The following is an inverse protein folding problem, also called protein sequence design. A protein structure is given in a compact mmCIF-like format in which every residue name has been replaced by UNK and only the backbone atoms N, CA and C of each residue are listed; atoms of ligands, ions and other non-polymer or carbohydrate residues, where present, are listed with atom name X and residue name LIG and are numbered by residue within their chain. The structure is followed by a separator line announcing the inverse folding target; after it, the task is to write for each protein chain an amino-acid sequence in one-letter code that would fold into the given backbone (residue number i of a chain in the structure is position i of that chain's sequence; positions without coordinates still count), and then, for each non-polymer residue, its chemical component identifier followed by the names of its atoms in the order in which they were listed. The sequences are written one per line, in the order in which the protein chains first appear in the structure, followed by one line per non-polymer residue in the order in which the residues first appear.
data_IF_234400798458
#
_entry.id   IF_234400798458
#
_cell.length_a   1.000
_cell.length_b   1.000
_cell.length_c   1.000
_cell.angle_alpha   90.00
_cell.angle_beta   90.00
_cell.angle_gamma   90.00
#
_symmetry.space_group_name_H-M   'P 1'
#
loop_
_entity.id
_entity.type
_entity.pdbx_description
1 polymer ?
#
# COMPACT_ATOMS: atom_id res chain seq x y z
N UNK A 1 -11.72 19.10 -7.67
CA UNK A 1 -12.92 18.66 -7.58
C UNK A 1 -13.48 18.28 -6.25
N UNK A 2 -11.74 17.79 -5.48
CA UNK A 2 -12.29 17.61 -4.23
C UNK A 2 -12.58 19.28 -3.05
N UNK A 3 -11.95 20.00 -3.99
CA UNK A 3 -12.47 21.71 -3.35
C UNK A 3 -13.93 22.02 -2.32
N UNK A 4 -14.86 21.04 -3.04
CA UNK A 4 -15.98 21.62 -2.74
C UNK A 4 -16.42 20.34 -1.34
N UNK A 5 -15.40 19.54 -1.07
CA UNK A 5 -15.43 18.71 0.10
C UNK A 5 -14.23 18.62 0.92
N UNK A 6 -14.36 20.23 0.89
CA UNK A 6 -13.17 20.12 2.01
C UNK A 6 -13.75 19.99 3.45
N UNK A 7 -14.81 20.19 3.68
CA UNK A 7 -15.99 20.07 5.18
C UNK A 7 -15.67 18.46 5.14
N UNK A 8 -16.26 17.92 4.31
CA UNK A 8 -15.69 15.97 4.69
C UNK A 8 -14.57 15.64 4.54
N UNK A 9 -13.44 16.21 3.97
CA UNK A 9 -12.27 15.93 4.43
C UNK A 9 -11.21 16.19 5.45
N UNK A 10 -11.60 17.67 6.17
CA UNK A 10 -11.36 17.71 7.34
C UNK A 10 -11.94 17.13 8.42
N UNK A 11 -13.51 16.42 8.20
CA UNK A 11 -13.63 15.63 9.58
C UNK A 11 -13.38 14.64 8.74
N UNK A 12 -12.39 13.41 8.06
CA UNK A 12 -12.08 12.19 7.89
C UNK A 12 -10.78 12.51 8.11
N UNK A 13 -10.18 13.51 8.30
CA UNK A 13 -8.75 13.83 8.78
C UNK A 13 -9.06 13.41 10.41
N UNK A 14 -9.91 14.66 11.10
CA UNK A 14 -10.09 14.25 12.05
C UNK A 14 -10.29 13.13 12.98
N UNK A 15 -11.59 12.40 12.35
CA UNK A 15 -12.12 10.94 13.27
C UNK A 15 -10.59 10.03 12.76
N UNK A 16 -9.97 10.27 11.88
CA UNK A 16 -8.54 9.69 11.93
C UNK A 16 -7.77 9.70 12.69
N UNK A 17 -7.38 11.01 13.01
CA UNK A 17 -6.84 11.56 14.08
C UNK A 17 -6.92 10.74 15.33
N UNK A 18 -8.20 10.46 15.33
CA UNK A 18 -8.70 9.97 16.79
C UNK A 18 -8.55 8.82 16.72
N UNK A 19 -8.94 8.12 16.08
CA UNK A 19 -8.04 6.58 15.71
C UNK A 19 -6.87 6.49 16.13
N UNK A 20 -6.21 7.12 15.09
CA UNK A 20 -4.67 7.25 15.39
C UNK A 20 -4.39 7.18 16.93
N UNK A 21 -4.76 8.25 17.52
CA UNK A 21 -4.83 7.79 19.32
C UNK A 21 -5.47 6.82 20.22
N UNK A 22 -6.58 6.49 19.96
CA UNK A 22 -7.35 5.42 20.20
C UNK A 22 -8.13 4.62 19.58
N UNK A 23 -7.85 3.55 19.37
CA UNK A 23 -8.15 2.17 17.97
C UNK A 23 -9.01 1.64 18.55
N UNK A 24 -9.45 1.57 20.38
CA UNK A 24 -10.68 0.99 20.39
C UNK A 24 -12.28 2.16 20.44
N UNK A 25 -11.51 3.35 19.56
CA UNK A 25 -12.92 4.20 19.74
C UNK A 25 -13.51 3.50 18.45
N UNK A 26 -14.57 2.56 18.62
CA UNK A 26 -15.29 1.77 17.50
C UNK A 26 -16.31 2.66 17.03
N UNK A 27 -16.69 4.05 17.43
CA UNK A 27 -17.70 5.06 17.44
C UNK A 27 -16.91 5.77 16.40
N UNK A 28 -15.69 6.04 16.25
CA UNK A 28 -15.03 7.43 15.26
C UNK A 28 -14.30 6.17 14.12
N UNK A 29 -14.67 4.98 14.37
CA UNK A 29 -14.13 3.71 13.81
C UNK A 29 -15.41 3.88 12.38
N UNK A 30 -16.73 3.39 13.21
CA UNK A 30 -18.11 3.74 12.32
C UNK A 30 -18.26 4.94 11.52
N UNK A 31 -18.14 6.09 12.08
CA UNK A 31 -18.46 7.18 11.73
C UNK A 31 -17.38 7.66 10.18
N UNK A 32 -16.26 7.44 10.62
CA UNK A 32 -15.08 7.12 9.33
C UNK A 32 -15.40 6.53 8.35
N UNK A 33 -15.46 5.36 8.50
CA UNK A 33 -16.53 4.47 7.55
C UNK A 33 -17.99 4.73 6.76
N UNK A 34 -18.71 5.28 7.86
CA UNK A 34 -20.05 5.69 6.88
C UNK A 34 -19.61 7.36 6.02
N UNK A 35 -18.82 7.50 7.14
CA UNK A 35 -18.68 9.10 6.02
C UNK A 35 -17.80 8.51 4.58
N UNK A 36 -16.87 7.86 4.81
CA UNK A 36 -15.87 7.41 3.38
C UNK A 36 -17.04 6.93 2.36
N UNK A 37 -17.58 5.79 3.09
CA UNK A 37 -18.57 4.82 2.29
C UNK A 37 -20.22 6.58 1.15
N UNK A 38 -20.27 7.60 2.31
CA UNK A 38 -21.21 8.17 1.41
C UNK A 38 -20.26 8.90 0.68
N UNK A 39 -19.21 9.53 0.44
CA UNK A 39 -18.33 10.23 -0.85
C UNK A 39 -17.84 9.26 -1.51
N UNK A 40 -17.29 8.22 -1.66
CA UNK A 40 -17.24 7.33 -2.63
C UNK A 40 -18.33 7.14 -2.97
N UNK A 41 -19.78 6.28 -2.71
CA UNK A 41 -20.99 6.55 -3.35
C UNK A 41 -21.58 7.68 -4.47
N UNK A 42 -21.32 8.87 -3.77
CA UNK A 42 -21.75 10.04 -4.50
C UNK A 42 -20.64 10.58 -5.74
N UNK A 43 -19.05 10.13 -5.50
CA UNK A 43 -18.58 10.58 -6.50
C UNK A 43 -18.52 9.07 -7.22
N UNK A 44 -19.14 8.37 -7.21
CA UNK A 44 -19.18 7.22 -8.07
C UNK A 44 -20.43 6.90 -9.02
N UNK A 45 -21.23 7.88 -8.61
CA UNK A 45 -22.32 8.13 -8.92
C UNK A 45 -22.76 9.24 -9.96
N UNK A 46 -21.30 10.69 -9.72
CA UNK A 46 -21.52 11.36 -10.96
C UNK A 46 -20.28 10.84 -11.78
N UNK A 47 -19.58 9.95 -11.49
CA UNK A 47 -18.72 8.94 -12.98
C UNK A 47 -19.68 8.28 -13.69
N UNK A 48 -21.02 7.64 -12.97
CA UNK A 48 -22.13 7.02 -14.56
C UNK A 48 -22.86 7.87 -14.92
N UNK A 49 -23.08 9.35 -14.08
CA UNK A 49 -23.55 10.04 -15.34
C UNK A 49 -22.56 10.61 -16.22
N UNK A 50 -21.73 10.74 -15.79
CA UNK A 50 -20.63 11.56 -16.79
C UNK A 50 -20.01 10.38 -18.13
N UNK A 51 -20.69 8.99 -17.73
CA UNK A 51 -19.89 8.33 -18.44
C UNK A 51 -21.27 7.57 -19.63
N UNK A 52 -22.57 7.69 -18.86
CA UNK A 52 -22.83 7.66 -19.86
C UNK A 52 -23.79 8.80 -20.72
N UNK A 53 -23.43 10.18 -20.64
CA UNK A 53 -23.35 10.82 -21.29
C UNK A 53 -22.14 11.05 -22.42
N UNK A 54 -20.75 10.35 -21.73
CA UNK A 54 -19.46 10.28 -22.88
C UNK A 54 -20.20 9.07 -23.85
N UNK A 55 -20.87 8.22 -23.69
CA UNK A 55 -21.34 7.12 -24.53
C UNK A 55 -22.51 7.57 -25.81
N UNK A 56 -22.95 9.12 -25.63
CA UNK A 56 -24.03 9.69 -26.65
C UNK A 56 -22.89 10.25 -27.44
N UNK A 57 -21.74 10.75 -27.12
CA UNK A 57 -20.48 11.48 -27.88
C UNK A 57 -20.10 10.06 -28.84
N UNK A 58 -20.01 10.83 -30.57
CA UNK A 58 -19.36 10.21 -31.35
C UNK A 58 -17.76 10.85 -31.29
N UNK A 59 -16.79 10.06 -30.91
CA UNK A 59 -15.69 10.73 -31.04
C UNK A 59 -14.95 10.65 -32.07
N UNK A 60 -15.07 10.31 -33.50
CA UNK A 60 -15.23 10.85 -34.76
C UNK A 60 -15.93 12.03 -35.59
N UNK A 61 -16.70 12.14 -34.48
CA UNK A 61 -17.55 13.89 -34.86
C UNK A 61 -16.64 15.15 -35.28
N UNK A 62 -16.94 16.52 -35.65
CA UNK A 62 -15.81 17.59 -35.61
C UNK A 62 -15.81 18.20 -34.56
N UNK A 63 -14.97 18.85 -34.42
CA UNK A 63 -13.91 19.58 -33.25
C UNK A 63 -14.84 19.59 -31.50
N UNK A 64 -15.82 20.21 -31.75
CA UNK A 64 -16.92 20.24 -30.70
C UNK A 64 -17.25 19.03 -30.07
N UNK A 65 -17.30 17.83 -30.60
CA UNK A 65 -17.86 16.67 -29.99
C UNK A 65 -16.21 15.96 -29.69
N UNK A 66 -15.31 16.28 -30.13
CA UNK A 66 -13.56 15.79 -29.80
C UNK A 66 -13.55 16.66 -28.21
N UNK A 67 -13.91 18.00 -28.41
CA UNK A 67 -13.15 19.16 -27.01
C UNK A 67 -14.44 18.33 -25.58
N UNK A 68 -15.86 18.27 -25.76
CA UNK A 68 -16.39 17.50 -24.97
C UNK A 68 -16.27 16.27 -24.63
N UNK A 69 -15.18 15.19 -25.28
CA UNK A 69 -15.03 13.89 -25.07
C UNK A 69 -13.92 13.44 -24.51
N UNK A 70 -12.97 15.02 -24.57
CA UNK A 70 -11.60 15.16 -23.87
C UNK A 70 -12.04 15.72 -22.38
N UNK A 71 -12.91 16.71 -22.63
CA UNK A 71 -13.43 16.99 -21.45
C UNK A 71 -14.40 16.23 -19.96
N UNK A 72 -15.16 15.40 -20.86
CA UNK A 72 -15.53 14.47 -20.12
C UNK A 72 -14.82 13.14 -19.34
N UNK A 73 -13.73 12.65 -20.23
CA UNK A 73 -12.70 11.55 -19.92
C UNK A 73 -12.27 12.33 -18.87
N UNK A 74 -11.77 13.45 -18.86
CA UNK A 74 -10.73 13.83 -17.68
C UNK A 74 -11.51 14.46 -16.42
N UNK A 75 -12.71 14.76 -16.64
CA UNK A 75 -13.57 15.03 -15.23
C UNK A 75 -13.89 13.32 -14.89
N UNK A 76 -14.25 12.73 -15.62
CA UNK A 76 -14.30 10.75 -14.67
C UNK A 76 -13.00 10.98 -14.27
N UNK A 77 -11.58 11.10 -15.00
CA UNK A 77 -10.59 10.80 -14.00
C UNK A 77 -10.26 11.40 -12.91
N UNK A 78 -10.56 12.94 -13.10
CA UNK A 78 -10.46 13.56 -11.52
C UNK A 78 -11.46 12.69 -10.66
N UNK A 79 -12.82 12.54 -10.96
CA UNK A 79 -13.33 12.12 -10.45
C UNK A 79 -12.88 10.40 -9.52
N UNK A 80 -12.10 9.38 -10.54
CA UNK A 80 -11.24 8.28 -10.49
C UNK A 80 -10.55 8.55 -9.16
N UNK A 81 -9.87 9.55 -9.35
CA UNK A 81 -8.71 10.09 -7.99
C UNK A 81 -9.21 10.79 -6.99
N UNK A 82 -10.20 11.31 -7.14
CA UNK A 82 -11.41 11.28 -5.76
C UNK A 82 -11.73 10.57 -5.11
N UNK A 83 -12.11 9.63 -5.61
CA UNK A 83 -12.52 8.50 -5.31
C UNK A 83 -11.24 7.22 -4.31
N UNK A 84 -10.45 7.36 -5.47
CA UNK A 84 -8.94 6.83 -4.89
C UNK A 84 -8.38 7.38 -2.70
N UNK A 85 -8.44 9.04 -3.13
CA UNK A 85 -7.94 9.54 -2.18
C UNK A 85 -9.39 9.16 -0.69
N UNK A 86 -10.21 9.31 -1.08
CA UNK A 86 -11.47 8.48 -0.33
C UNK A 86 -10.62 7.31 0.19
N UNK A 87 -10.17 6.19 -0.60
CA UNK A 87 -10.34 5.22 0.08
C UNK A 87 -8.77 4.87 0.70
N UNK A 88 -7.81 6.24 -0.19
CA UNK A 88 -6.67 6.26 1.46
C UNK A 88 -6.90 6.29 2.46
N UNK A 89 -8.13 6.69 3.00
CA UNK A 89 -8.22 7.20 4.57
C UNK A 89 -8.98 5.67 4.99
N UNK A 90 -9.65 5.07 4.44
CA UNK A 90 -9.95 3.48 4.41
C UNK A 90 -8.59 2.50 4.25
N UNK A 91 -7.74 2.93 3.59
CA UNK A 91 -6.25 2.15 4.07
C UNK A 91 -5.90 2.70 5.19
N UNK A 92 -6.01 4.11 5.64
CA UNK A 92 -5.16 4.47 6.57
C UNK A 92 -5.87 3.75 8.04
N UNK A 93 -7.17 3.58 7.78
CA UNK A 93 -7.86 2.35 9.01
C UNK A 93 -7.21 1.13 9.24
N UNK A 94 -7.04 0.54 7.61
CA UNK A 94 -6.70 -0.89 7.69
C UNK A 94 -5.12 -0.83 8.69
N UNK A 95 -4.01 0.11 8.22
CA UNK A 95 -2.64 -0.13 8.79
C UNK A 95 -2.85 0.53 10.01
N UNK A 96 -3.96 0.92 10.41
CA UNK A 96 -3.61 1.24 11.78
C UNK A 96 -3.67 -0.11 12.76
N UNK A 97 -4.53 -0.91 12.43
CA UNK A 97 -5.15 -1.88 12.90
C UNK A 97 -4.23 -3.15 12.63
N UNK A 98 -3.71 -3.47 11.24
CA UNK A 98 -3.20 -4.50 10.65
C UNK A 98 -1.53 -4.21 10.40
N UNK A 99 -0.86 -5.47 10.50
CA UNK A 99 0.59 -5.53 9.95
C UNK A 99 0.44 -5.02 8.52
N UNK A 100 1.70 -4.23 8.41
CA UNK A 100 1.91 -3.60 6.78
C UNK A 100 2.05 -4.42 5.79
N UNK A 101 2.95 -5.60 6.06
CA UNK A 101 3.26 -6.82 5.35
C UNK A 101 2.57 -8.28 5.29
N UNK A 102 1.15 -8.00 6.52
CA UNK A 102 0.44 -8.72 6.11
C UNK A 102 -0.76 -8.10 4.91
N UNK A 103 -1.19 -6.26 4.90
CA UNK A 103 -1.94 -6.21 3.84
C UNK A 103 -1.51 -6.50 3.12
N UNK A 104 -0.37 -6.25 2.72
CA UNK A 104 0.31 -6.33 1.15
C UNK A 104 -0.48 -7.88 0.81
N UNK A 105 -0.39 -8.88 1.35
CA UNK A 105 -0.74 -10.25 0.65
C UNK A 105 -2.14 -9.77 0.46
N UNK A 106 -3.26 -8.75 0.76
CA UNK A 106 -4.33 -8.65 0.23
C UNK A 106 -4.74 -8.06 -0.93
N UNK A 107 -3.43 -7.26 -1.33
CA UNK A 107 -3.35 -6.99 -2.81
C UNK A 107 -3.47 -7.59 -4.14
N UNK A 108 -2.78 -8.29 -4.09
CA UNK A 108 -2.49 -9.43 -5.22
C UNK A 108 -3.28 -10.53 -5.38
N UNK A 109 -3.36 -11.23 -6.17
CA UNK A 109 -4.19 -12.44 -6.86
C UNK A 109 -3.29 -13.44 -6.10
N UNK A 110 -4.09 -14.79 -5.69
CA UNK A 110 -3.50 -15.52 -5.27
C UNK A 110 -2.54 -16.87 -6.03
N UNK A 111 -3.22 -16.83 -7.76
CA UNK A 111 -2.62 -17.15 -8.43
C UNK A 111 -1.37 -16.82 -9.30
N UNK A 112 -1.44 -15.24 -8.88
CA UNK A 112 0.37 -14.66 -9.81
C UNK A 112 0.54 -13.19 -8.52
N UNK A 113 1.51 -12.77 -9.35
CA UNK A 113 1.82 -11.38 -8.61
C UNK A 113 1.45 -10.25 -9.32
N UNK A 114 0.15 -10.57 -9.99
CA UNK A 114 -0.54 -8.90 -10.30
C UNK A 114 -1.34 -8.79 -9.38
N UNK A 115 -1.87 -7.15 -9.38
CA UNK A 115 -2.50 -6.75 -8.53
C UNK A 115 -3.78 -7.13 -8.42
N UNK A 116 -4.98 -7.87 -7.83
CA UNK A 116 -5.69 -8.26 -7.90
C UNK A 116 -6.98 -6.70 -8.32
N UNK A 117 -7.83 -6.63 -9.46
CA UNK A 117 -8.69 -5.98 -9.80
C UNK A 117 -9.60 -5.16 -8.28
N UNK A 118 -9.18 -4.18 -8.77
CA UNK A 118 -10.36 -3.14 -7.10
C UNK A 118 -11.24 -3.15 -7.26
N UNK A 119 -12.56 -3.57 -6.55
CA UNK A 119 -13.73 -3.45 -6.22
C UNK A 119 -14.37 -2.39 -7.58
N UNK A 120 -15.59 -3.06 -8.19
CA UNK A 120 -16.24 -2.16 -8.72
C UNK A 120 -17.37 -1.39 -7.93
N UNK A 121 -18.13 -0.12 -8.56
CA UNK A 121 -18.95 0.62 -7.69
C UNK A 121 -19.60 0.19 -6.75
N UNK A 122 -19.34 0.41 -5.37
CA UNK A 122 -20.03 0.05 -4.29
C UNK A 122 -21.48 0.44 -4.33
N UNK A 123 -21.67 1.76 -5.23
CA UNK A 123 -23.52 2.03 -4.89
C UNK A 123 -24.49 1.67 -6.12
N UNK A 124 -25.55 1.49 -5.83
CA UNK A 124 -26.60 0.42 -6.57
C UNK A 124 -26.40 -1.19 -6.69
N UNK A 125 -26.20 -2.01 -5.37
CA UNK A 125 -25.69 -3.80 -5.18
C UNK A 125 -26.61 -3.79 -4.04
N UNK A 126 -27.50 -4.88 -4.38
CA UNK A 126 -28.06 -5.53 -3.18
C UNK A 126 -27.54 -5.78 -2.36
N UNK A 127 -26.25 -6.03 -2.20
CA UNK A 127 -25.62 -6.42 -1.28
C UNK A 127 -24.98 -5.46 -0.16
N UNK A 128 -24.87 -4.61 -0.40
CA UNK A 128 -24.28 -3.58 0.68
C UNK A 128 -25.07 -3.71 2.09
N UNK A 129 -26.20 -4.00 2.16
CA UNK A 129 -27.01 -3.48 3.14
C UNK A 129 -26.15 -4.65 4.47
N UNK A 130 -26.09 -5.79 3.75
CA UNK A 130 -26.05 -7.40 4.45
C UNK A 130 -24.38 -7.14 5.03
N UNK A 131 -23.20 -7.04 3.74
CA UNK A 131 -22.07 -6.00 4.18
C UNK A 131 -21.76 -5.02 5.72
N UNK A 132 -23.05 -3.98 5.53
CA UNK A 132 -23.20 -2.94 6.95
C UNK A 132 -24.21 -3.76 7.89
N UNK A 133 -24.87 -4.79 7.82
CA UNK A 133 -25.23 -5.15 9.26
C UNK A 133 -24.03 -6.16 9.71
N UNK A 134 -23.60 -6.67 9.21
CA UNK A 134 -22.41 -7.47 9.26
C UNK A 134 -21.31 -6.77 10.10
N UNK A 135 -20.81 -5.46 9.48
CA UNK A 135 -20.09 -4.67 9.91
C UNK A 135 -20.77 -3.88 11.16
N UNK A 136 -21.51 -3.56 11.35
CA UNK A 136 -22.60 -3.17 12.35
C UNK A 136 -22.61 -3.92 13.63
N UNK A 137 -23.26 -4.99 13.32
CA UNK A 137 -22.77 -6.25 14.37
C UNK A 137 -21.99 -6.48 15.08
N UNK A 138 -20.56 -6.22 14.05
CA UNK A 138 -19.38 -6.65 14.64
C UNK A 138 -18.57 -5.65 15.57
N UNK A 139 -18.83 -4.23 15.07
CA UNK A 139 -18.89 -3.01 15.93
C UNK A 139 -19.92 -3.08 17.35
N UNK A 140 -20.89 -3.58 17.22
CA UNK A 140 -21.84 -3.50 18.27
C UNK A 140 -21.05 -4.34 19.53
N UNK A 141 -20.36 -5.58 18.99
CA UNK A 141 -20.01 -6.27 19.64
C UNK A 141 -18.75 -5.74 20.20
N UNK A 142 -17.95 -4.92 20.05
CA UNK A 142 -16.58 -4.44 20.38
C UNK A 142 -15.14 -4.81 19.53
N UNK A 143 -16.04 -5.36 18.06
CA UNK A 143 -14.78 -6.35 17.70
C UNK A 143 -14.84 -5.44 16.45
N UNK A 144 -13.47 -4.61 15.92
CA UNK A 144 -13.28 -3.53 14.92
C UNK A 144 -13.25 -4.54 13.65
N UNK A 145 -14.06 -3.44 12.81
CA UNK A 145 -14.34 -4.32 11.07
C UNK A 145 -14.37 -3.29 10.18
N UNK A 146 -14.11 -3.37 9.35
CA UNK A 146 -13.46 -2.70 7.89
C UNK A 146 -14.67 -3.10 6.94
N UNK A 147 -15.05 -2.37 6.30
CA UNK A 147 -15.76 -2.86 5.27
C UNK A 147 -14.31 -2.51 3.99
N UNK A 148 -14.44 -3.70 3.19
CA UNK A 148 -13.06 -3.93 2.12
C UNK A 148 -13.37 -2.64 1.01
N UNK A 149 -14.68 -2.49 0.58
CA UNK A 149 -14.78 -1.50 -0.53
C UNK A 149 -14.55 -0.09 -0.77
N UNK A 150 -14.46 0.21 0.84
CA UNK A 150 -13.80 1.69 1.12
C UNK A 150 -12.89 1.62 1.38
N UNK A 151 -11.23 0.63 0.82
CA UNK A 151 -9.99 0.88 0.78
C UNK A 151 -9.35 0.24 -0.78
N UNK A 152 -7.85 0.80 -0.91
CA UNK A 152 -7.25 0.29 -2.25
C UNK A 152 -6.71 -0.92 -1.90
N UNK A 153 -6.15 -1.01 -0.68
CA UNK A 153 -5.35 -2.28 -0.05
C UNK A 153 -6.14 -3.56 -0.39
N UNK A 154 -7.08 -3.81 0.94
CA UNK A 154 -7.86 -5.29 0.67
C UNK A 154 -8.21 -5.40 -0.41
N UNK A 155 -8.43 -6.38 -1.17
CA UNK A 155 -9.16 -7.04 -2.65
C UNK A 155 -9.78 -7.81 -2.19
N UNK A 156 -10.00 -8.32 -0.98
CA UNK A 156 -10.09 -9.96 -1.19
C UNK A 156 -11.62 -9.80 0.37
N UNK A 157 -12.51 -10.31 0.63
CA UNK A 157 -13.39 -10.46 1.23
C UNK A 157 -14.59 -8.92 1.20
N UNK A 158 -15.63 -8.76 1.74
CA UNK A 158 -16.60 -7.98 1.62
C UNK A 158 -16.59 -7.24 2.81
N UNK A 159 -15.92 -8.11 4.39
CA UNK A 159 -15.68 -7.24 5.26
C UNK A 159 -14.30 -7.97 6.03
N UNK A 160 -13.25 -6.82 6.09
CA UNK A 160 -12.40 -7.16 7.38
C UNK A 160 -12.57 -7.16 8.72
N UNK A 161 -12.00 -8.36 9.41
CA UNK A 161 -11.99 -8.10 11.08
C UNK A 161 -11.19 -7.96 11.10
N UNK A 162 -10.71 -6.89 12.17
CA UNK A 162 -8.97 -6.37 12.97
C UNK A 162 -9.06 -6.62 14.39
N UNK A 163 -8.83 -7.68 14.43
CA UNK A 163 -8.94 -8.49 16.26
C UNK A 163 -7.21 -8.49 16.34
N UNK A 164 -6.52 -8.46 15.60
CA UNK A 164 -4.92 -8.77 15.71
C UNK A 164 -4.05 -8.26 14.29
N UNK A 165 -2.85 -8.69 13.92
CA UNK A 165 -1.97 -7.72 13.00
C UNK A 165 -2.39 -8.43 11.72
N UNK A 166 -3.10 -9.64 11.25
CA UNK A 166 -3.40 -10.07 10.25
C UNK A 166 -5.15 -9.95 10.10
N UNK A 167 -5.30 -9.93 8.62
CA UNK A 167 -6.36 -9.56 8.28
C UNK A 167 -7.18 -10.94 8.54
N UNK A 168 -8.87 -11.31 8.66
CA UNK A 168 -9.45 -12.06 9.03
C UNK A 168 -10.70 -11.40 7.55
N UNK A 169 -10.58 -11.74 6.72
CA UNK A 169 -11.60 -11.63 5.36
C UNK A 169 -12.77 -12.23 5.45
N UNK A 170 -13.76 -11.75 5.68
CA UNK A 170 -15.11 -12.79 5.55
C UNK A 170 -16.05 -11.92 4.12
N UNK A 171 -15.98 -13.37 3.26
CA UNK A 171 -16.98 -13.05 1.81
C UNK A 171 -18.29 -13.10 2.59
N UNK A 172 -19.63 -12.01 2.36
CA UNK A 172 -20.70 -12.22 2.65
C UNK A 172 -21.36 -12.54 1.42
N UNK A 173 -22.48 -13.24 1.93
CA UNK A 173 -23.53 -13.93 1.26
C UNK A 173 -25.07 -13.90 1.15
N UNK A 174 -25.45 -13.19 0.92
CA UNK A 174 -27.68 -13.35 0.74
C UNK A 174 -28.09 -14.47 0.50
N UNK A 175 -27.51 -15.25 0.24
CA UNK A 175 -28.47 -17.11 0.25
C UNK A 175 -27.53 -17.78 -0.27
N UNK A 176 -28.13 -18.88 0.63
CA UNK A 176 -27.81 -20.23 0.65
C UNK A 176 -27.20 -21.02 -0.50
N UNK A 177 -27.52 -20.49 -1.37
CA UNK A 177 -27.64 -20.85 -2.89
C UNK A 177 -26.06 -21.27 -3.36
N UNK A 178 -26.44 -23.01 -3.96
CA UNK A 178 -24.94 -23.07 -4.70
C UNK A 178 -23.87 -21.91 -5.00
N UNK A 179 -22.61 -22.49 -4.76
CA UNK A 179 -22.01 -20.79 -5.07
C UNK A 179 -21.67 -21.60 -6.29
N UNK A 180 -21.71 -19.85 -7.50
CA UNK A 180 -21.43 -19.98 -8.66
C UNK A 180 -19.52 -20.14 -9.06
N UNK A 181 -19.12 -20.26 -10.33
CA UNK A 181 -17.76 -20.39 -10.29
C UNK A 181 -17.21 -19.24 -10.03
N UNK A 182 -17.53 -18.05 -10.06
CA UNK A 182 -16.48 -17.09 -9.64
C UNK A 182 -16.83 -16.95 -7.56
N UNK A 183 -18.03 -17.02 -7.20
CA UNK A 183 -17.97 -17.45 -5.44
C UNK A 183 -16.99 -18.57 -5.05
N UNK A 184 -17.01 -19.89 -6.24
CA UNK A 184 -16.10 -20.60 -5.73
C UNK A 184 -14.72 -20.76 -6.24
N UNK A 185 -14.16 -19.65 -6.70
CA UNK A 185 -12.73 -18.51 -7.22
C UNK A 185 -12.22 -17.80 -6.01
N UNK A 186 -13.39 -17.32 -5.68
CA UNK A 186 -13.07 -15.98 -4.41
C UNK A 186 -13.08 -16.91 -3.15
N UNK A 187 -13.97 -18.02 -2.68
CA UNK A 187 -13.88 -18.86 -1.59
C UNK A 187 -12.57 -19.45 -1.27
N UNK A 188 -11.72 -19.85 -2.75
CA UNK A 188 -10.27 -20.14 -2.74
C UNK A 188 -9.39 -19.50 -2.26
N UNK A 189 -9.38 -18.62 -2.99
CA UNK A 189 -8.56 -17.30 -2.77
C UNK A 189 -8.77 -16.70 -1.23
N UNK A 190 -9.67 -16.84 -0.96
CA UNK A 190 -10.05 -16.92 1.28
C UNK A 190 -8.79 -17.92 1.35
N UNK A 191 -9.35 -19.09 1.19
CA UNK A 191 -9.17 -20.30 1.86
C UNK A 191 -7.04 -20.07 2.19
N UNK A 192 -6.91 -19.79 0.71
CA UNK A 192 -5.36 -20.19 0.79
C UNK A 192 -4.56 -18.62 1.70
N UNK A 193 -5.57 -17.61 1.39
CA UNK A 193 -5.11 -16.24 2.19
C UNK A 193 -4.90 -16.84 3.89
N UNK A 194 -6.50 -17.20 4.07
CA UNK A 194 -6.26 -17.38 5.51
C UNK A 194 -4.95 -18.76 6.09
N UNK A 195 -4.86 -19.71 5.48
CA UNK A 195 -3.92 -20.52 5.48
C UNK A 195 -2.57 -20.02 5.71
N UNK A 196 -2.31 -19.19 5.18
CA UNK A 196 -1.13 -18.31 4.97
C UNK A 196 -0.93 -17.61 5.93
N UNK A 197 -1.92 -17.10 6.62
CA UNK A 197 -2.10 -15.90 7.93
C UNK A 197 -1.70 -17.00 9.13
N UNK A 198 -2.68 -17.96 9.12
CA UNK A 198 -2.36 -19.14 9.98
C UNK A 198 -1.64 -20.00 10.86
N UNK A 199 -0.64 -20.47 9.58
CA UNK A 199 0.55 -21.39 9.69
C UNK A 199 2.06 -20.57 9.31
N UNK A 200 1.64 -19.09 8.86
CA UNK A 200 3.16 -18.74 8.28
C UNK A 200 3.32 -19.70 6.57
N UNK A 201 2.47 -19.81 6.15
CA UNK A 201 3.09 -20.92 5.33
C UNK A 201 1.48 -21.26 4.34
N UNK A 202 2.28 -21.00 2.87
CA UNK A 202 0.86 -21.66 2.16
C UNK A 202 1.93 -21.95 0.76
N UNK A 203 0.81 -23.36 -0.02
CA UNK A 203 1.32 -24.10 -1.01
C UNK A 203 0.68 -23.52 -2.23
N UNK A 204 1.61 -22.83 -4.13
CA UNK A 204 0.56 -22.20 -5.00
C UNK A 204 0.16 -20.78 -4.84
N UNK A 205 0.91 -20.26 -3.44
CA UNK A 205 0.40 -18.79 -3.50
C UNK A 205 1.38 -18.14 -4.39
N UNK A 206 0.52 -16.86 -4.80
CA UNK A 206 0.91 -16.44 -6.27
C UNK A 206 1.85 -17.70 -7.39
N UNK A 207 1.24 -18.44 -7.06
CA UNK A 207 2.17 -19.93 -8.36
C UNK A 207 3.20 -20.41 -7.45
N UNK A 208 3.70 -20.11 -6.80
CA UNK A 208 5.07 -20.60 -5.90
C UNK A 208 5.02 -21.76 -5.17
N UNK A 209 5.66 -22.77 -5.72
CA UNK A 209 5.57 -24.03 -4.74
C UNK A 209 5.27 -23.67 -3.33
N UNK A 210 6.17 -23.15 -2.71
CA UNK A 210 5.73 -22.56 -1.28
C UNK A 210 6.16 -20.97 -0.95
N UNK A 211 5.35 -20.62 -0.58
CA UNK A 211 5.73 -18.98 0.31
C UNK A 211 5.62 -19.60 1.92
N UNK A 212 6.86 -18.74 2.60
CA UNK A 212 6.90 -18.94 3.83
C UNK A 212 7.09 -17.14 4.63
N UNK A 213 6.09 -17.03 5.74
CA UNK A 213 6.51 -15.68 6.05
C UNK A 213 7.54 -16.20 7.68
N UNK A 214 8.40 -15.31 7.68
CA UNK A 214 9.34 -15.34 8.92
C UNK A 214 9.29 -13.88 9.84
N UNK A 215 9.09 -13.61 10.69
CA UNK A 215 9.34 -12.82 11.60
C UNK A 215 10.49 -12.12 11.23
N UNK A 216 10.60 -10.70 11.27
CA UNK A 216 11.66 -9.88 11.52
C UNK A 216 12.80 -10.04 12.53
N UNK A 217 13.78 -9.84 12.50
CA UNK A 217 14.37 -10.03 13.74
C UNK A 217 15.39 -8.60 14.06
N UNK A 218 15.57 -8.10 13.56
CA UNK A 218 15.75 -6.41 13.65
C UNK A 218 14.17 -5.43 13.71
N UNK A 219 14.37 -4.77 14.67
CA UNK A 219 12.99 -3.69 14.71
C UNK A 219 13.08 -2.91 13.78
N UNK A 220 11.95 -2.48 13.24
CA UNK A 220 12.22 -1.89 11.57
C UNK A 220 12.34 -0.03 11.97
N UNK A 221 13.02 0.23 11.21
CA UNK A 221 12.91 2.05 11.74
C UNK A 221 12.47 3.10 10.66
N UNK A 222 11.74 3.86 11.29
CA UNK A 222 10.86 4.49 10.47
C UNK A 222 11.43 6.35 10.28
N UNK A 223 11.20 7.07 9.85
CA UNK A 223 11.48 8.90 9.44
C UNK A 223 10.01 9.06 9.01
N UNK A 224 8.59 8.58 8.80
CA UNK A 224 7.83 9.81 9.25
C UNK A 224 7.77 10.88 9.52
N UNK A 225 8.33 11.05 11.05
CA UNK A 225 8.05 12.22 11.86
C UNK A 225 9.33 13.54 11.03
N UNK A 226 10.41 12.86 10.49
CA UNK A 226 11.49 13.66 9.96
C UNK A 226 10.80 14.01 8.36
N UNK A 227 9.28 13.26 7.74
CA UNK A 227 8.92 13.99 6.60
C UNK A 227 8.47 14.79 6.66
N UNK A 228 7.41 14.87 8.16
CA UNK A 228 6.50 16.10 8.68
C UNK A 228 7.53 17.28 8.96
N UNK A 229 8.69 17.13 9.20
CA UNK A 229 9.68 17.92 9.49
C UNK A 229 9.65 18.34 8.52
N UNK A 230 9.77 18.01 7.34
CA UNK A 230 10.30 18.59 5.86
C UNK A 230 9.19 19.13 5.17
N UNK A 231 8.27 18.37 5.52
CA UNK A 231 6.63 19.28 5.00
C UNK A 231 7.07 20.58 6.00
N UNK A 232 6.83 20.81 7.22
CA UNK A 232 6.66 21.71 7.87
C UNK A 232 7.62 22.99 7.54
N UNK A 233 8.69 22.80 7.35
CA UNK A 233 9.53 23.79 6.81
C UNK A 233 9.81 24.40 5.18
N UNK A 234 8.91 24.00 4.33
CA UNK A 234 9.13 24.55 3.38
C UNK A 234 8.85 25.54 3.12
N UNK A 235 8.38 26.69 4.55
CA UNK A 235 9.09 27.91 5.14
C UNK A 235 8.58 28.51 3.67
N UNK A 236 9.07 30.18 3.83
CA UNK A 236 9.52 31.40 2.10
C UNK A 236 10.30 30.69 1.51
N UNK A 237 11.02 30.05 1.65
CA UNK A 237 12.28 29.63 0.57
C UNK A 237 11.40 28.65 -0.63
N UNK A 238 10.28 28.32 -0.34
CA UNK A 238 9.33 27.16 -1.37
C UNK A 238 9.55 26.16 -1.29
N UNK A 239 10.64 25.56 -0.58
CA UNK A 239 11.58 24.35 -0.73
C UNK A 239 11.95 23.93 0.67
N UNK A 240 11.93 22.71 0.87
CA UNK A 240 12.65 22.02 2.44
C UNK A 240 13.29 20.79 1.84
N UNK A 241 14.64 20.43 2.51
CA UNK A 241 15.35 19.52 2.03
C UNK A 241 15.47 18.66 3.58
N UNK A 242 15.40 17.58 3.71
CA UNK A 242 15.78 16.89 5.15
C UNK A 242 16.45 15.51 4.82
N UNK A 243 18.19 15.33 5.29
CA UNK A 243 18.37 13.75 5.31
C UNK A 243 18.55 12.63 6.44
N UNK A 244 17.37 12.25 6.38
CA UNK A 244 17.31 11.16 7.66
C UNK A 244 18.35 10.39 8.12
N UNK A 245 18.98 9.76 7.23
CA UNK A 245 20.41 9.43 7.25
C UNK A 245 20.74 9.40 5.90
N UNK A 246 22.16 8.85 5.58
CA UNK A 246 23.22 8.77 4.46
C UNK A 246 22.13 8.25 3.77
N UNK A 247 22.54 8.91 2.19
CA UNK A 247 22.03 8.52 0.88
C UNK A 247 20.20 8.17 0.87
N UNK A 248 19.39 8.95 2.15
CA UNK A 248 17.83 8.98 1.94
C UNK A 248 17.61 10.75 1.92
N UNK A 249 17.29 10.96 1.26
CA UNK A 249 16.79 12.70 1.08
C UNK A 249 15.23 12.89 0.77
N UNK A 250 14.73 13.92 1.90
CA UNK A 250 13.47 13.95 2.20
C UNK A 250 13.44 15.54 1.17
N UNK A 251 12.15 15.49 0.22
CA UNK A 251 11.78 17.03 -0.57
C UNK A 251 10.50 17.42 -0.23
N UNK A 252 10.27 18.45 -0.06
CA UNK A 252 9.04 19.07 0.09
C UNK A 252 8.91 20.37 -0.55
N UNK A 253 7.75 20.74 -1.65
CA UNK A 253 8.32 22.19 -2.00
C UNK A 253 6.26 22.48 -2.22
N UNK A 254 6.12 23.92 -2.68
CA UNK A 254 5.21 24.71 -3.19
C UNK A 254 5.03 25.46 -4.26
N UNK A 255 5.59 25.85 -4.42
CA UNK A 255 5.63 25.52 -6.11
C UNK A 255 6.17 24.70 -6.83
N UNK A 256 6.01 25.37 -8.27
CA UNK A 256 6.29 23.99 -9.56
C UNK A 256 8.44 23.54 -9.14
N UNK A 257 8.22 22.59 -9.36
CA UNK A 257 9.39 21.55 -9.27
C UNK A 257 10.82 22.35 -10.31
N UNK A 258 10.87 23.40 -10.97
CA UNK A 258 11.38 23.96 -12.11
C UNK A 258 12.79 23.80 -11.98
N UNK A 259 13.68 23.71 -10.64
CA UNK A 259 14.94 23.62 -10.50
C UNK A 259 15.42 22.53 -9.94
N UNK A 260 14.86 21.22 -9.95
CA UNK A 260 15.04 19.81 -9.52
C UNK A 260 16.66 19.64 -9.96
N UNK A 261 16.97 20.02 -11.39
CA UNK A 261 18.08 19.19 -11.97
C UNK A 261 19.38 20.11 -11.44
N UNK A 262 19.18 21.46 -10.83
CA UNK A 262 20.21 22.17 -9.85
C UNK A 262 19.65 21.20 -8.61
N UNK A 263 19.32 21.38 -7.88
CA UNK A 263 18.80 21.19 -6.98
C UNK A 263 19.69 19.20 -6.58
N UNK A 264 19.63 18.74 -7.67
CA UNK A 264 19.71 17.01 -7.42
C UNK A 264 21.63 17.57 -7.86
N UNK A 265 22.36 18.11 -8.73
CA UNK A 265 23.23 18.43 -8.47
C UNK A 265 24.09 18.97 -7.05
N UNK A 266 23.22 20.24 -6.70
CA UNK A 266 23.85 20.75 -5.76
C UNK A 266 24.14 19.72 -4.31
N UNK A 267 22.98 18.81 -3.99
CA UNK A 267 22.71 17.75 -3.46
C UNK A 267 24.11 16.30 -3.56
N UNK A 268 24.50 16.55 -4.77
CA UNK A 268 25.95 15.56 -5.76
C UNK A 268 25.08 14.71 -5.93
N UNK A 269 24.01 14.22 -5.92
CA UNK A 269 22.94 12.88 -6.47
C UNK A 269 23.11 12.65 -8.19
N UNK A 270 23.93 11.48 -8.11
CA UNK A 270 24.04 11.04 -9.29
C UNK A 270 22.64 10.66 -10.45
N UNK A 271 22.31 9.05 -9.98
CA UNK A 271 21.32 8.87 -10.23
C UNK A 271 20.51 7.98 -8.91
N UNK A 272 19.47 8.68 -8.30
CA UNK A 272 18.91 8.03 -7.22
C UNK A 272 17.72 7.68 -7.42
N UNK A 273 16.98 6.86 -6.72
CA UNK A 273 15.44 6.20 -7.35
C UNK A 273 14.74 7.54 -6.66
N UNK A 274 13.73 7.72 -7.71
CA UNK A 274 13.28 8.68 -6.87
C UNK A 274 11.94 8.12 -6.69
N UNK A 275 11.20 9.24 -5.42
CA UNK A 275 9.57 8.67 -5.34
C UNK A 275 8.75 9.51 -5.60
N UNK A 276 8.23 9.78 -6.51
CA UNK A 276 7.55 11.48 -6.68
C UNK A 276 5.90 11.27 -6.12
N UNK A 277 6.14 11.36 -5.17
CA UNK A 277 4.45 10.95 -4.18
C UNK A 277 3.06 11.48 -5.19
N UNK A 278 3.09 13.41 -5.58
CA UNK A 278 2.42 13.27 -6.44
C UNK A 278 1.62 12.79 -7.74
N UNK A 279 2.69 12.22 -8.10
CA UNK A 279 3.06 11.54 -9.38
C UNK A 279 2.16 10.13 -8.94
N UNK A 280 2.68 9.52 -8.39
CA UNK A 280 1.85 8.05 -7.82
C UNK A 280 0.66 8.24 -7.56
N UNK A 281 0.26 9.41 -6.52
CA UNK A 281 -1.01 9.77 -6.22
C UNK A 281 -1.88 10.01 -7.12
N UNK A 282 -1.13 10.59 -8.24
CA UNK A 282 -2.39 11.44 -9.39
C UNK A 282 -2.33 9.84 -10.26
N UNK A 283 -1.75 8.67 -10.47
CA UNK A 283 -1.73 7.90 -11.27
C UNK A 283 -2.66 6.45 -10.52
N UNK A 284 -2.55 6.46 -9.40
CA UNK A 284 -3.49 5.80 -8.12
C UNK A 284 -2.64 4.26 -8.13
N UNK A 285 -0.90 4.56 -7.84
CA UNK A 285 -0.05 3.12 -7.93
C UNK A 285 0.22 3.02 -6.70
N UNK A 286 -0.22 3.99 -5.30
CA UNK A 286 0.35 4.04 -3.80
C UNK A 286 0.39 2.93 -3.47
N UNK A 287 -0.88 1.35 -3.70
CA UNK A 287 -0.75 0.45 -3.25
C UNK A 287 0.46 -0.48 -3.13
N UNK A 288 1.13 -1.29 -2.32
CA UNK A 288 0.74 -1.69 -1.15
C UNK A 288 1.31 -0.80 0.21
N UNK A 289 1.78 0.29 -0.12
CA UNK A 289 2.14 1.19 0.94
C UNK A 289 1.52 2.16 1.67
N UNK A 290 1.83 2.54 2.76
CA UNK A 290 1.42 3.39 3.95
C UNK A 290 0.61 4.59 3.18
N UNK A 291 -0.75 4.80 3.38
CA UNK A 291 -0.89 5.59 2.69
C UNK A 291 -0.31 7.23 3.28
N UNK A 292 -0.81 8.05 2.48
CA UNK A 292 -0.11 9.55 2.64
C UNK A 292 -0.82 10.07 3.88
N UNK A 293 -2.33 10.01 3.55
CA UNK A 293 -3.74 10.36 4.67
C UNK A 293 -3.08 9.76 5.73
N UNK A 294 -2.52 8.72 6.51
CA UNK A 294 -1.53 8.33 7.39
C UNK A 294 -0.46 9.34 8.07
N UNK A 295 0.55 8.92 6.41
CA UNK A 295 1.90 9.60 6.77
C UNK A 295 2.06 11.08 7.16
N UNK A 296 1.00 12.31 6.70
CA UNK A 296 0.88 13.22 6.87
C UNK A 296 0.08 14.13 7.53
N UNK A 297 0.75 14.59 8.73
CA UNK A 297 -0.47 14.63 9.62
C UNK A 297 -0.81 15.81 10.10
N UNK A 298 -0.07 16.78 9.26
CA UNK A 298 -0.93 18.11 9.18
C UNK A 298 -2.19 17.91 8.23
N UNK A 299 -3.24 18.67 8.67
CA UNK A 299 -4.42 18.68 8.23
C UNK A 299 -4.46 19.33 6.79
N UNK A 300 -3.65 20.70 6.75
CA UNK A 300 -3.87 21.80 5.59
C UNK A 300 -2.73 21.20 5.13
N UNK A 301 -1.85 20.75 5.38
CA UNK A 301 -0.48 20.08 4.40
C UNK A 301 -1.00 18.97 3.72
N UNK A 302 -1.66 17.90 4.39
CA UNK A 302 -2.32 16.89 3.63
C UNK A 302 -3.48 17.09 2.96
N UNK A 303 -4.32 18.44 2.64
CA UNK A 303 -5.09 19.22 2.04
C UNK A 303 -4.01 19.83 0.40
N UNK A 304 -3.26 20.48 0.84
CA UNK A 304 -2.58 21.37 -0.06
C UNK A 304 -1.50 19.63 -0.96
N UNK A 305 -1.17 18.78 -0.61
CA UNK A 305 -0.56 18.01 -0.96
C UNK A 305 -1.49 17.27 -2.22
N UNK A 306 -3.21 17.01 -1.42
CA UNK A 306 -4.27 16.14 -2.14
C UNK A 306 -4.45 17.28 -3.70
N UNK A 307 -4.82 18.89 -3.06
CA UNK A 307 -5.04 19.30 -4.42
C UNK A 307 -3.43 19.66 -5.07
N UNK A 308 -2.54 19.04 -5.13
CA UNK A 308 -0.96 19.19 -5.88
C UNK A 308 -0.23 20.76 -5.75
N UNK A 309 -0.82 21.42 -4.25
CA UNK A 309 -0.11 22.53 -4.05
C UNK A 309 0.86 22.28 -3.18
N UNK A 310 1.15 21.34 -2.57
CA UNK A 310 2.76 20.47 -1.51
C UNK A 310 3.31 19.57 -2.81
N UNK A 311 4.37 19.31 -2.96
CA UNK A 311 4.97 18.54 -3.94
C UNK A 311 6.07 17.29 -3.15
N UNK A 312 6.45 16.46 -2.93
CA UNK A 312 6.63 15.90 -2.15
C UNK A 312 7.66 14.61 -3.09
N UNK A 313 8.71 14.11 -2.30
CA UNK A 313 9.68 13.30 -3.02
C UNK A 313 10.34 12.72 -2.02
N UNK A 314 10.90 11.65 -2.44
CA UNK A 314 11.90 10.92 -1.70
C UNK A 314 12.92 10.32 -2.90
N UNK A 315 14.14 10.60 -2.47
CA UNK A 315 15.54 10.32 -2.97
C UNK A 315 15.81 9.03 -2.43
N UNK A 316 16.68 8.34 -3.19
CA UNK A 316 17.27 7.30 -2.26
C UNK A 316 18.34 6.76 -3.34
N UNK A 317 20.16 7.10 -2.84
CA UNK A 317 20.94 7.05 -3.53
C UNK A 317 21.09 5.22 -4.04
N UNK A 318 21.45 4.69 -4.84
CA UNK A 318 21.38 3.78 -5.44
C UNK A 318 22.92 2.77 -4.66
N UNK A 319 23.93 3.45 -4.88
CA UNK A 319 25.55 3.25 -4.37
C UNK A 319 25.33 2.78 -2.81
N UNK A 320 24.31 3.69 -1.91
CA UNK A 320 24.41 3.69 -0.36
C UNK A 320 23.54 2.07 0.10
N UNK A 321 23.08 1.77 -0.88
CA UNK A 321 22.24 0.40 -0.49
C UNK A 321 23.25 -0.89 -0.54
N UNK A 322 24.87 -0.79 -1.23
CA UNK A 322 25.85 -1.39 -1.90
C UNK A 322 26.16 -1.61 -0.54
N UNK A 323 26.52 0.29 -0.21
CA UNK A 323 27.48 0.07 1.25
C UNK A 323 27.18 -0.45 2.28
N UNK A 324 24.84 0.09 2.59
CA UNK A 324 24.90 -1.04 3.53
C UNK A 324 25.28 -2.04 3.82
N UNK A 325 24.87 -2.79 2.47
CA UNK A 325 24.85 -4.34 2.66
C UNK A 325 26.04 -4.57 2.68
N UNK A 326 27.15 -4.14 2.20
CA UNK A 326 28.99 -3.93 2.51
C UNK A 326 28.93 -4.01 4.64
N UNK A 327 28.42 -2.86 5.06
CA UNK A 327 28.80 -3.06 6.23
C UNK A 327 28.13 -3.66 7.20
N UNK A 328 27.37 -4.78 6.61
CA UNK A 328 26.74 -5.89 7.12
C UNK A 328 27.22 -6.87 7.50
N UNK A 329 28.66 -7.14 6.00
CA UNK A 329 29.03 -8.29 5.72
C UNK A 329 28.23 -9.21 4.71
N UNK A 330 28.12 -8.59 3.73
CA UNK A 330 27.27 -8.91 2.60
C UNK A 330 27.88 -8.04 1.14
N UNK A 331 28.32 -8.66 0.18
CA UNK A 331 28.47 -8.23 -1.07
C UNK A 331 27.24 -8.32 -1.74
N UNK A 332 27.03 -7.32 -2.24
CA UNK A 332 25.59 -6.50 -3.19
C UNK A 332 26.06 -5.99 -4.06
N UNK A 333 24.75 -6.36 -5.15
CA UNK A 333 25.03 -5.27 -6.77
C UNK A 333 23.16 -5.50 -6.99
N UNK A 334 23.16 -4.01 -6.97
CA UNK A 334 21.94 -3.31 -7.86
C UNK A 334 21.93 -3.30 -9.21
N UNK A 335 21.06 -3.78 -9.72
CA UNK A 335 20.79 -4.11 -11.00
C UNK A 335 19.01 -4.62 -11.33
N UNK A 336 18.66 -3.80 -11.35
CA UNK A 336 17.05 -3.67 -11.88
C UNK A 336 16.96 -3.55 -13.73
N UNK A 337 17.77 -3.88 -14.24
CA UNK A 337 17.53 -4.54 -15.57
C UNK A 337 17.65 -6.16 -15.76
N UNK A 338 18.49 -6.66 -15.01
CA UNK A 338 18.52 -8.00 -14.84
C UNK A 338 18.00 -8.64 -14.40
N UNK A 339 17.55 -8.08 -13.44
CA UNK A 339 16.24 -8.58 -12.40
C UNK A 339 15.00 -7.38 -11.60
N UNK A 340 14.13 -6.65 -12.40
CA UNK A 340 13.29 -6.01 -11.61
C UNK A 340 13.01 -5.97 -10.53
N UNK A 341 11.99 -7.64 -10.30
CA UNK A 341 11.34 -7.73 -9.08
C UNK A 341 12.48 -7.97 -7.94
N UNK A 342 13.57 -8.36 -8.54
CA UNK A 342 15.05 -8.41 -7.03
C UNK A 342 16.20 -7.27 -7.46
N UNK A 343 16.09 -6.54 -7.42
CA UNK A 343 17.14 -5.68 -7.87
C UNK A 343 18.29 -5.36 -7.03
N UNK A 344 18.16 -5.62 -5.89
CA UNK A 344 19.46 -5.85 -5.09
C UNK A 344 19.62 -7.36 -4.76
N UNK A 345 20.86 -8.12 -5.63
CA UNK A 345 21.42 -9.32 -5.01
C UNK A 345 22.28 -9.37 -4.09
N UNK A 346 22.00 -10.14 -3.55
CA UNK A 346 23.48 -10.31 -2.27
C UNK A 346 24.04 -11.44 -2.05
N UNK A 347 25.09 -11.79 -1.90
CA UNK A 347 25.73 -12.32 -1.90
C UNK A 347 26.83 -12.52 -0.18
N UNK A 348 26.38 -13.53 0.73
CA UNK A 348 26.59 -13.43 1.99
C UNK A 348 28.51 -13.77 1.76
N UNK A 349 29.62 -13.30 2.83
CA UNK A 349 31.04 -13.34 2.33
C UNK A 349 31.11 -14.71 2.66
N UNK A 350 30.75 -15.46 3.72
CA UNK A 350 31.03 -16.69 3.67
C UNK A 350 30.26 -18.06 2.74
N UNK A 351 29.90 -17.29 1.54
CA UNK A 351 29.92 -18.49 0.35
C UNK A 351 28.04 -19.02 1.06
N UNK A 352 27.17 -18.48 1.26
CA UNK A 352 26.32 -19.04 1.74
C UNK A 352 25.31 -19.25 1.11
N UNK A 353 25.23 -18.43 -0.04
CA UNK A 353 24.58 -18.08 -1.28
C UNK A 353 24.23 -17.21 -1.36
N UNK A 354 23.37 -17.26 -2.87
CA UNK A 354 22.67 -15.54 -3.45
C UNK A 354 21.24 -15.76 -2.73
N UNK A 355 20.70 -14.12 -2.47
CA UNK A 355 19.96 -14.23 -1.91
C UNK A 355 19.55 -12.28 -2.78
N UNK A 356 18.17 -11.85 -2.54
CA UNK A 356 17.87 -10.75 -2.94
C UNK A 356 16.77 -9.81 -2.46
N UNK A 357 16.99 -8.45 -2.53
CA UNK A 357 15.64 -7.57 -2.26
C UNK A 357 14.98 -7.44 -2.97
N UNK A 358 13.50 -7.49 -2.70
CA UNK A 358 12.46 -7.32 -3.80
C UNK A 358 12.48 -5.53 -3.83
N UNK A 359 12.07 -5.44 -5.45
CA UNK A 359 12.16 -3.63 -5.71
C UNK A 359 11.06 -3.30 -5.11
N UNK A 360 10.06 -3.65 -4.25
CA UNK A 360 8.98 -3.41 -3.36
C UNK A 360 9.35 -3.37 -2.00
N UNK A 361 9.91 -4.03 -1.58
CA UNK A 361 10.60 -3.55 -0.34
C UNK A 361 11.89 -2.78 -0.04
N UNK A 362 12.62 -2.77 -1.53
CA UNK A 362 13.62 -1.16 -1.40
C UNK A 362 12.50 -0.05 -1.97
N UNK A 363 11.25 0.17 -2.00
CA UNK A 363 10.17 1.12 -2.41
C UNK A 363 9.41 1.55 -0.95
N UNK A 364 9.79 0.66 0.09
CA UNK A 364 9.02 0.96 1.61
C UNK A 364 10.57 2.05 1.78
N UNK A 365 11.33 2.34 1.93
CA UNK A 365 11.85 3.42 1.76
C UNK A 365 11.41 4.84 1.67
N UNK A 366 11.20 4.65 0.01
CA UNK A 366 10.89 6.14 -0.66
C UNK A 366 9.19 6.00 -0.11
N UNK A 367 8.35 4.99 -0.19
CA UNK A 367 7.08 5.48 0.42
C UNK A 367 6.24 5.30 1.65
N UNK A 368 6.94 4.38 2.53
CA UNK A 368 6.46 4.04 4.02
C UNK A 368 7.85 4.77 4.53
N UNK A 369 8.71 5.74 4.10
CA UNK A 369 9.76 6.57 5.18
C UNK A 369 10.52 5.57 6.13
N UNK A 370 10.60 4.30 5.61
CA UNK A 370 11.53 3.51 6.77
C UNK A 370 12.53 3.42 6.10
N UNK A 371 13.69 3.08 7.30
CA UNK A 371 15.27 3.33 6.89
C UNK A 371 15.31 2.24 5.96
N UNK A 372 16.44 2.37 5.05
CA UNK A 372 17.17 1.66 3.84
C UNK A 372 18.04 0.76 4.61
N UNK A 373 18.74 0.85 6.24
CA UNK A 373 19.72 0.33 6.35
C UNK A 373 18.64 -0.82 7.43
N UNK A 374 17.74 -0.26 8.22
CA UNK A 374 17.11 -1.20 8.44
C UNK A 374 16.15 -2.53 7.43
N UNK A 375 15.70 -1.96 6.31
CA UNK A 375 15.32 -3.25 5.50
C UNK A 375 16.19 -3.73 4.66
N UNK A 376 17.41 -3.68 5.15
CA UNK A 376 19.01 -4.36 4.11
C UNK A 376 19.46 -5.14 5.47
N UNK A 377 19.72 -4.46 6.66
CA UNK A 377 20.12 -5.27 7.55
C UNK A 377 19.08 -6.55 8.56
N UNK A 378 17.74 -6.53 8.12
CA UNK A 378 16.89 -7.43 8.32
C UNK A 378 17.08 -8.36 7.16
N UNK A 379 16.94 -8.11 6.02
CA UNK A 379 16.86 -9.13 4.81
C UNK A 379 18.36 -10.01 4.99
N UNK A 380 19.51 -9.07 5.64
CA UNK A 380 20.96 -10.02 5.74
C UNK A 380 20.86 -11.07 6.75
N UNK A 381 19.83 -10.23 7.70
CA UNK A 381 19.63 -11.73 9.15
C UNK A 381 18.74 -12.51 8.71
N UNK A 382 17.82 -12.49 7.61
CA UNK A 382 16.61 -13.40 8.18
C UNK A 382 17.19 -14.58 6.47
N UNK A 383 18.36 -13.90 5.70
CA UNK A 383 18.44 -14.47 4.96
C UNK A 383 20.21 -15.86 5.64
N UNK A 384 21.11 -15.18 6.67
CA UNK A 384 21.64 -15.93 7.03
C UNK A 384 20.99 -17.19 8.07
N UNK A 385 20.14 -16.80 8.55
CA UNK A 385 19.21 -17.59 9.64
C UNK A 385 18.68 -18.71 8.88
N UNK A 386 18.27 -18.85 7.61
CA UNK A 386 17.90 -19.40 6.64
C UNK A 386 19.07 -20.02 5.95
N UNK A 387 20.18 -20.08 5.89
CA UNK A 387 21.49 -20.66 5.38
C UNK A 387 21.77 -21.59 6.48
N UNK A 388 21.96 -21.29 7.72
CA UNK A 388 21.86 -21.79 9.12
C UNK A 388 20.93 -22.89 9.22
N UNK A 389 20.01 -22.86 9.22
CA UNK A 389 18.93 -23.62 8.88
C UNK A 389 18.47 -25.09 7.73
N UNK A 390 19.73 -25.17 7.14
CA UNK A 390 19.62 -25.57 5.74
C UNK A 390 20.38 -27.01 6.14
N UNK A 391 21.41 -27.01 6.89
CA UNK A 391 22.14 -28.19 7.58
C UNK A 391 21.08 -28.89 8.29
N UNK A 392 20.50 -28.22 8.66
CA UNK A 392 19.83 -29.46 10.13
C UNK A 392 18.26 -30.22 9.12
N UNK A 393 17.54 -29.35 8.28
CA UNK A 393 16.50 -29.88 7.56
C UNK A 393 17.41 -30.95 6.80
N UNK A 394 18.28 -31.45 6.27
CA UNK A 394 18.94 -32.01 5.81
C UNK A 394 19.56 -33.44 6.50
N UNK A 395 19.25 -33.03 7.64
CA UNK A 395 20.10 -34.09 8.26
C UNK A 395 18.75 -34.87 9.35
N UNK A 396 17.55 -34.27 9.34
CA UNK A 396 16.26 -34.78 9.77
C UNK A 396 15.32 -35.49 8.65
N UNK A 397 16.17 -35.57 7.70
CA UNK A 397 15.24 -36.06 6.22
C UNK A 397 16.48 -37.30 5.84
N UNK A 398 17.37 -37.45 6.62
CA UNK A 398 18.43 -38.64 6.27
C UNK A 398 18.04 -39.74 7.43
N UNK A 399 17.02 -39.71 8.33
CA UNK A 399 17.27 -40.60 9.43
C UNK A 399 15.76 -41.74 8.66
N UNK A 400 15.55 -42.67 7.73
CA UNK A 400 14.92 -43.23 7.94
C UNK A 400 14.72 -44.34 8.74
N UNK A 401 13.72 -44.11 10.03
CA UNK A 401 13.22 -45.98 10.80
C UNK A 401 14.34 -47.00 10.61
N UNK A 402 15.61 -47.27 10.90
CA UNK A 402 15.68 -49.16 11.58
C UNK A 402 15.02 -49.40 12.54
N UNK A 403 13.45 -49.46 11.92
CA UNK A 403 12.63 -50.59 13.25
C UNK A 403 13.79 -52.15 13.34
N UNK A 404 13.70 -52.04 14.13
CA UNK A 404 14.65 -53.63 14.32
C UNK A 404 13.45 -54.67 14.28
N UNK A 405 13.88 -55.83 14.07
CA UNK A 405 13.62 -57.13 13.68
C UNK A 405 13.68 -57.62 14.99
#
# INVERSE_FOLDING_TARGET
MLGYRKRSFDRAHGLLAVLRNNQINLTALRELQGLLLAEIILTEGRIRTLKSELKTIDPDAPDANLKRFVYLSNRIEGLRRCAFIWRCFGDAIAFLYMDKYALKQTVYNTDNYNAKQSSGFIGGKDGLDAELSLLDDCIAKGIPALLVDITNTIRHGDVCIMVGSDPILIEVKNSAKRLNPRGRKQARSLELLTEFFETDRAKGLRGMPEVRRHAQKVMEEDYAALMNVCIANVGEAGYAVEQPEKGLFYFAARNALADLPELFRDLGLREPLIYPWNMLKSQQTWVPFIPFTLTIQDKEALWDFVQGKLYIMVLLEIDRLEEIAAEFGAKATYDSERDPNFPLGFELVDGLGLSGLSSQMIARAGMDCVSPTSIIHNAIETYRSFAAQKPAERADAAEPTQATN
#
